data_IF_101961037025
#
_entry.id   IF_101961037025
#
_cell.length_a   1.000
_cell.length_b   1.000
_cell.length_c   1.000
_cell.angle_alpha   90.00
_cell.angle_beta   90.00
_cell.angle_gamma   90.00
#
_symmetry.space_group_name_H-M   'P 1'
#
loop_
_entity.id
_entity.type
_entity.pdbx_description
1 polymer ?
#
# COMPACT_ATOMS: atom_id res chain seq x y z
N UNK A 1 -3.57 -38.97 17.65
CA UNK A 1 -4.74 -38.16 17.96
C UNK A 1 -3.99 -36.85 17.70
N UNK A 2 -2.77 -36.77 18.10
CA UNK A 2 -1.96 -34.92 17.86
C UNK A 2 -1.90 -34.64 16.59
N UNK A 3 -1.47 -35.80 15.86
CA UNK A 3 -1.68 -35.01 14.22
C UNK A 3 -2.90 -34.59 13.53
N UNK A 4 -4.00 -35.33 14.10
CA UNK A 4 -5.33 -35.10 13.80
C UNK A 4 -5.93 -33.71 14.47
N UNK A 5 -5.65 -33.24 15.75
CA UNK A 5 -5.29 -32.09 16.38
C UNK A 5 -5.04 -30.82 15.93
N UNK A 6 -3.54 -31.07 15.26
CA UNK A 6 -2.57 -30.65 14.80
C UNK A 6 -3.39 -29.71 13.04
N UNK A 7 -3.74 -30.82 12.06
CA UNK A 7 -4.40 -30.36 11.47
C UNK A 7 -5.84 -29.72 11.27
N UNK A 8 -6.60 -30.18 12.59
CA UNK A 8 -7.59 -29.29 12.78
C UNK A 8 -7.56 -27.62 13.03
N UNK A 9 -6.62 -27.67 14.30
CA UNK A 9 -6.22 -26.43 14.57
C UNK A 9 -5.68 -25.75 13.44
N UNK A 10 -4.76 -26.38 12.19
CA UNK A 10 -4.24 -25.55 10.96
C UNK A 10 -5.22 -25.19 9.96
N UNK A 11 -6.33 -26.06 9.41
CA UNK A 11 -7.41 -26.36 9.08
C UNK A 11 -8.01 -25.05 9.37
N UNK A 12 -8.12 -24.65 10.78
CA UNK A 12 -8.95 -23.40 11.52
C UNK A 12 -9.00 -22.32 11.21
N UNK A 13 -7.57 -22.28 11.71
CA UNK A 13 -6.35 -21.29 11.62
C UNK A 13 -6.65 -20.72 10.00
N UNK A 14 -6.33 -20.95 9.15
CA UNK A 14 -6.50 -20.80 7.62
C UNK A 14 -7.66 -20.16 7.49
N UNK A 15 -8.74 -20.96 7.78
CA UNK A 15 -9.76 -21.03 7.80
C UNK A 15 -10.68 -19.83 8.40
N UNK A 16 -10.21 -19.08 9.16
CA UNK A 16 -10.46 -17.79 9.95
C UNK A 16 -9.70 -16.71 9.20
N UNK A 17 -8.49 -17.19 8.79
CA UNK A 17 -7.42 -16.15 8.45
C UNK A 17 -7.61 -15.93 7.12
N UNK A 18 -8.51 -17.06 6.19
CA UNK A 18 -9.51 -16.65 4.70
C UNK A 18 -11.22 -16.08 4.81
N UNK A 19 -11.35 -16.24 6.38
CA UNK A 19 -12.79 -15.75 6.06
C UNK A 19 -12.35 -13.71 6.96
N UNK A 20 -11.48 -13.53 7.73
CA UNK A 20 -11.23 -12.50 7.78
C UNK A 20 -10.74 -11.50 6.57
N UNK A 21 -9.85 -12.19 5.68
CA UNK A 21 -9.31 -11.57 4.33
C UNK A 21 -10.15 -11.74 3.32
N UNK A 22 -11.19 -12.61 3.18
CA UNK A 22 -12.43 -12.08 2.25
C UNK A 22 -13.16 -10.90 2.77
N UNK A 23 -13.46 -10.59 3.85
CA UNK A 23 -14.32 -10.10 4.60
C UNK A 23 -13.94 -8.83 4.72
N UNK A 24 -12.62 -8.60 4.59
CA UNK A 24 -11.89 -7.23 4.97
C UNK A 24 -11.86 -6.40 3.19
N UNK A 25 -11.41 -7.56 2.59
CA UNK A 25 -11.00 -7.26 1.02
C UNK A 25 -13.20 -6.97 0.27
N UNK A 26 -13.97 -7.90 1.01
CA UNK A 26 -14.97 -7.61 0.40
C UNK A 26 -15.29 -6.26 1.04
N UNK A 27 -15.58 -5.30 2.61
CA UNK A 27 -15.72 -4.40 2.38
C UNK A 27 -14.72 -3.41 2.25
N UNK A 28 -13.59 -3.75 1.95
CA UNK A 28 -12.84 -2.58 0.81
C UNK A 28 -13.15 -2.27 -0.38
N UNK A 29 -13.74 -3.60 -1.34
CA UNK A 29 -14.31 -3.38 -2.29
C UNK A 29 -15.35 -2.44 -2.02
N UNK A 30 -16.27 -2.45 -1.22
CA UNK A 30 -17.57 -1.90 -1.24
C UNK A 30 -17.49 -0.48 -0.63
N UNK A 31 -16.42 -0.45 -0.38
CA UNK A 31 -16.50 0.81 0.36
C UNK A 31 -15.51 2.05 -0.39
N UNK A 32 -14.76 0.96 -1.51
CA UNK A 32 -13.93 1.76 -2.52
C UNK A 32 -15.24 2.36 -3.89
N UNK A 33 -16.17 0.94 -4.03
CA UNK A 33 -17.35 1.42 -5.06
C UNK A 33 -18.05 2.96 -4.11
N UNK A 34 -18.21 2.73 -2.76
CA UNK A 34 -19.10 3.97 -2.32
C UNK A 34 -18.04 5.09 -1.68
N UNK A 35 -17.08 5.04 -2.55
CA UNK A 35 -15.97 6.51 -1.92
C UNK A 35 -14.80 6.32 -3.05
N UNK A 36 -15.85 6.69 -4.29
CA UNK A 36 -14.84 6.54 -5.89
C UNK A 36 -13.83 7.57 -5.68
N UNK A 37 -12.05 6.61 -6.29
CA UNK A 37 -10.97 7.61 -6.47
C UNK A 37 -11.28 9.18 -6.51
N UNK A 38 -11.84 9.48 -7.45
CA UNK A 38 -12.21 11.21 -7.94
C UNK A 38 -12.41 11.50 -6.81
N UNK A 39 -13.57 11.55 -5.67
CA UNK A 39 -13.79 11.95 -4.41
C UNK A 39 -12.53 12.17 -3.17
N UNK A 40 -11.58 11.33 -3.18
CA UNK A 40 -10.08 10.74 -3.01
C UNK A 40 -9.22 11.66 -2.52
N UNK A 41 -8.89 11.81 -4.78
CA UNK A 41 -7.81 12.68 -5.24
C UNK A 41 -8.87 13.74 -4.52
N UNK A 42 -10.01 14.61 -5.15
CA UNK A 42 -10.02 15.85 -4.46
C UNK A 42 -10.24 16.25 -3.40
N UNK A 43 -9.87 15.12 -2.41
CA UNK A 43 -9.11 15.96 -0.99
C UNK A 43 -7.74 15.86 -0.78
N UNK A 44 -7.26 14.85 -1.66
CA UNK A 44 -5.43 14.65 -1.68
C UNK A 44 -4.68 16.08 -2.58
N UNK A 45 -5.72 16.55 -3.73
CA UNK A 45 -5.26 17.30 -4.15
C UNK A 45 -6.06 18.69 -3.87
N UNK A 46 -6.52 19.26 -3.11
CA UNK A 46 -6.77 20.07 -2.63
C UNK A 46 -6.12 21.47 -2.19
N UNK A 47 -5.28 22.07 -3.21
CA UNK A 47 -4.30 22.94 -3.59
C UNK A 47 -3.68 23.37 -1.95
N UNK A 48 -3.09 22.29 -1.12
CA UNK A 48 -2.26 22.18 -0.11
C UNK A 48 -1.37 22.19 0.01
N UNK A 49 -0.25 22.86 0.75
CA UNK A 49 1.35 22.84 1.39
C UNK A 49 1.80 21.20 1.04
N UNK A 50 2.95 20.64 0.71
CA UNK A 50 3.56 19.54 0.63
C UNK A 50 3.35 18.53 1.99
N UNK A 51 3.54 19.66 2.83
CA UNK A 51 2.86 18.94 4.32
C UNK A 51 1.64 18.39 4.07
N UNK A 52 0.62 19.29 4.01
CA UNK A 52 -0.99 18.76 4.33
C UNK A 52 -1.24 17.23 3.16
N UNK A 53 -0.58 17.32 2.01
CA UNK A 53 -0.76 16.21 1.01
C UNK A 53 -0.18 14.85 1.85
N UNK A 54 1.44 15.21 2.11
CA UNK A 54 1.48 14.05 3.12
C UNK A 54 0.74 13.58 4.21
N UNK A 55 0.02 14.68 5.00
CA UNK A 55 -0.55 13.86 6.58
C UNK A 55 -1.52 13.52 5.89
N UNK A 56 -2.63 13.85 4.41
CA UNK A 56 -3.70 13.32 3.84
C UNK A 56 -3.03 11.94 3.79
N UNK A 57 -2.38 11.64 3.20
CA UNK A 57 -1.68 10.51 2.42
C UNK A 57 -1.66 9.29 3.71
N UNK A 58 -0.62 9.82 4.38
CA UNK A 58 -0.97 9.28 5.75
C UNK A 58 -2.06 8.77 6.52
N UNK A 59 -2.94 10.26 7.15
CA UNK A 59 -4.18 9.55 7.22
C UNK A 59 -5.27 8.63 6.58
N UNK A 60 -5.15 8.54 5.67
CA UNK A 60 -5.66 7.92 4.38
C UNK A 60 -5.29 6.56 4.38
N UNK A 61 -3.87 5.87 4.31
CA UNK A 61 -3.30 4.74 4.21
C UNK A 61 -3.61 4.26 6.24
N UNK A 62 -3.33 4.99 7.03
CA UNK A 62 -3.30 4.31 8.37
C UNK A 62 -5.23 4.33 8.34
N UNK A 63 -5.94 4.37 7.70
CA UNK A 63 -7.33 3.95 7.79
C UNK A 63 -7.74 2.60 6.58
N UNK A 64 -6.60 2.71 5.30
CA UNK A 64 -7.19 2.06 4.74
C UNK A 64 -6.16 0.54 4.61
N UNK A 65 -6.64 -0.08 5.55
CA UNK A 65 -5.16 -1.79 5.31
C UNK A 65 -5.80 -2.60 4.43
N UNK A 66 -4.63 -2.00 2.94
CA UNK A 66 -4.38 -2.37 2.03
C UNK A 66 -3.17 -3.62 2.12
N UNK A 67 -3.37 -4.86 2.12
CA UNK A 67 -2.31 -5.76 1.63
C UNK A 67 -1.57 -5.00 0.73
N UNK A 68 0.12 -5.33 0.53
CA UNK A 68 0.61 -4.37 -0.12
C UNK A 68 0.77 -4.70 -1.22
N UNK A 69 0.26 -5.99 -1.68
CA UNK A 69 -0.15 -6.71 -2.94
C UNK A 69 -1.54 -5.67 -3.74
N UNK A 70 -2.08 -4.71 -3.07
CA UNK A 70 -3.04 -3.93 -3.38
C UNK A 70 -3.00 -2.89 -3.03
N UNK A 71 -1.98 -1.91 -2.53
CA UNK A 71 -1.85 -0.78 -2.41
C UNK A 71 -0.79 0.03 -3.06
N UNK A 72 -0.05 -0.98 -4.62
CA UNK A 72 0.99 -0.33 -5.13
C UNK A 72 0.38 -0.50 -6.26
N UNK A 73 -0.87 -1.04 -6.76
CA UNK A 73 -1.27 -0.64 -7.69
C UNK A 73 -2.10 0.37 -7.50
N UNK A 74 -2.93 1.09 -6.27
CA UNK A 74 -3.69 2.00 -6.20
C UNK A 74 -2.86 3.09 -5.86
N UNK A 75 -1.71 2.80 -5.42
CA UNK A 75 -0.58 4.10 -5.76
C UNK A 75 -0.17 4.53 -7.22
N UNK A 76 0.12 3.49 -8.32
CA UNK A 76 0.30 4.63 -9.22
C UNK A 76 -1.18 4.71 -9.96
N UNK A 77 -2.34 4.39 -9.39
CA UNK A 77 -3.76 5.14 -10.21
C UNK A 77 -3.28 6.31 -9.41
N UNK A 78 -3.04 6.57 -8.37
CA UNK A 78 -3.35 8.39 -7.61
C UNK A 78 -2.14 8.30 -8.37
N UNK A 79 -1.20 8.22 -8.75
CA UNK A 79 -0.09 9.24 -9.37
C UNK A 79 -0.61 9.40 -11.43
N UNK A 80 -1.05 8.10 -11.62
CA UNK A 80 -2.07 8.46 -12.54
C UNK A 80 -3.00 9.84 -12.67
N UNK A 81 -3.94 9.77 -11.72
CA UNK A 81 -4.79 10.82 -11.32
C UNK A 81 -3.87 12.20 -11.16
N UNK A 82 -2.99 12.05 -10.94
CA UNK A 82 -2.10 13.03 -10.55
C UNK A 82 -2.20 13.96 -9.46
N UNK A 83 -2.39 12.80 -8.15
CA UNK A 83 -1.81 13.31 -6.58
C UNK A 83 -0.41 13.72 -6.42
N UNK A 84 -0.66 14.44 -6.24
CA UNK A 84 0.96 14.84 -5.42
C UNK A 84 1.90 13.19 -5.00
N UNK A 85 3.36 13.17 -5.25
CA UNK A 85 4.17 12.32 -4.94
C UNK A 85 4.30 12.18 -3.51
N UNK A 86 4.16 12.94 -2.79
CA UNK A 86 4.27 12.85 -1.54
C UNK A 86 3.18 12.22 -0.81
N UNK A 87 2.24 12.25 -1.28
CA UNK A 87 1.15 11.96 -0.66
C UNK A 87 0.86 10.31 -0.94
N UNK A 88 0.82 9.92 -1.95
CA UNK A 88 1.47 8.73 -2.25
C UNK A 88 2.71 7.98 -1.79
N UNK A 89 3.70 8.73 -1.50
CA UNK A 89 4.94 7.75 -0.89
C UNK A 89 4.08 7.64 0.53
N UNK A 90 3.69 8.84 1.08
CA UNK A 90 3.29 8.84 2.61
C UNK A 90 2.42 7.71 3.01
N UNK A 91 1.23 7.61 1.86
CA UNK A 91 0.10 6.81 1.77
C UNK A 91 1.15 4.79 1.81
N UNK A 92 1.46 4.86 0.99
CA UNK A 92 2.41 3.82 0.88
C UNK A 92 3.41 3.20 2.25
N UNK A 93 3.78 3.84 2.67
CA UNK A 93 4.91 3.80 3.65
C UNK A 93 3.62 3.37 4.85
N UNK A 94 2.76 4.80 5.29
CA UNK A 94 2.03 3.81 6.18
C UNK A 94 0.61 2.61 6.15
N UNK A 95 0.44 2.42 5.09
CA UNK A 95 -0.57 1.70 5.11
C UNK A 95 0.09 -0.05 5.29
N UNK A 96 1.48 -0.47 5.34
CA UNK A 96 1.63 -1.56 6.41
C UNK A 96 1.96 -1.21 7.84
N UNK A 97 2.38 -0.29 7.87
CA UNK A 97 3.21 0.22 9.54
C UNK A 97 1.82 0.46 10.55
N UNK A 98 0.60 1.15 10.42
CA UNK A 98 -0.22 1.62 10.80
C UNK A 98 -1.67 0.89 10.24
N UNK A 99 -1.77 -0.62 10.51
CA UNK A 99 -2.69 -1.32 10.00
C UNK A 99 -3.40 -1.54 11.38
N UNK A 100 -5.19 -1.51 11.22
CA UNK A 100 -5.80 -1.45 12.43
C UNK A 100 -5.23 -2.77 13.14
N UNK A 101 -5.32 -4.10 12.61
CA UNK A 101 -4.60 -5.50 13.22
C UNK A 101 -3.80 -5.24 13.81
N UNK A 102 -2.45 -4.75 13.40
CA UNK A 102 -0.87 -4.52 14.10
C UNK A 102 -1.29 -3.52 14.86
N UNK A 103 -2.36 -2.28 15.12
CA UNK A 103 -2.30 -1.95 16.36
C UNK A 103 -3.21 -2.07 17.57
N UNK A 104 -4.04 -2.88 17.01
CA UNK A 104 -4.77 -3.95 17.80
C UNK A 104 -4.34 -5.04 18.53
N UNK A 105 -3.37 -5.78 17.96
CA UNK A 105 -2.65 -6.43 18.12
C UNK A 105 -0.99 -6.24 18.95
N UNK A 106 -0.76 -4.75 18.91
CA UNK A 106 0.29 -3.65 19.94
C UNK A 106 -0.70 -3.70 21.40
N UNK A 107 -1.69 -3.09 21.18
CA UNK A 107 -3.02 -2.46 22.29
C UNK A 107 -2.95 -3.94 23.40
N UNK A 108 -3.03 -5.15 22.60
CA UNK A 108 -3.50 -6.03 23.47
C UNK A 108 -2.41 -7.00 24.08
N UNK A 109 -0.56 -6.52 23.55
CA UNK A 109 0.67 -7.34 24.04
C UNK A 109 1.26 -6.17 24.40
N UNK A 110 1.12 -5.05 24.39
CA UNK A 110 2.18 -3.78 24.95
C UNK A 110 1.61 -3.13 26.00
N UNK A 111 0.28 -3.01 25.71
CA UNK A 111 -0.73 -1.65 26.18
C UNK A 111 -0.80 -0.35 25.49
N UNK A 112 -2.19 -0.09 25.93
CA UNK A 112 -2.37 1.45 24.99
C UNK A 112 -1.40 1.98 24.87
N UNK A 113 -0.57 2.61 26.63
CA UNK A 113 0.70 3.39 25.92
C UNK A 113 1.34 3.62 25.16
N UNK A 114 2.08 2.58 25.03
CA UNK A 114 3.15 1.99 23.75
C UNK A 114 2.29 1.75 22.35
N UNK A 115 1.06 1.16 21.98
CA UNK A 115 0.63 1.81 21.10
C UNK A 115 0.42 2.62 20.39
N UNK A 116 -0.05 3.83 21.44
CA UNK A 116 -0.40 5.28 20.92
C UNK A 116 1.03 5.98 20.32
N UNK A 117 2.27 5.31 21.18
CA UNK A 117 3.43 6.00 21.37
C UNK A 117 4.04 5.59 19.65
N UNK A 118 4.00 4.57 19.56
CA UNK A 118 4.12 3.78 17.96
C UNK A 118 3.54 4.43 17.39
N UNK A 119 1.87 4.24 17.13
CA UNK A 119 1.34 5.18 16.34
C UNK A 119 1.58 6.55 16.03
N UNK A 120 2.21 7.74 16.93
CA UNK A 120 2.30 8.56 16.78
C UNK A 120 3.55 8.80 15.92
N UNK A 121 4.78 8.32 16.44
CA UNK A 121 6.16 7.89 16.40
C UNK A 121 6.12 7.78 14.38
N UNK A 122 5.38 6.61 14.29
CA UNK A 122 5.54 5.96 13.04
C UNK A 122 4.63 7.09 11.96
N UNK A 123 3.48 7.52 12.77
CA UNK A 123 2.90 8.29 11.39
C UNK A 123 3.29 9.71 11.31
N UNK A 124 4.24 10.39 12.16
CA UNK A 124 5.24 11.25 12.20
C UNK A 124 6.64 11.51 11.43
N UNK A 125 6.97 10.22 11.23
CA UNK A 125 8.24 9.86 10.72
C UNK A 125 7.81 9.77 9.34
N UNK A 126 6.12 9.17 8.81
CA UNK A 126 6.21 9.03 7.40
C UNK A 126 5.84 10.19 6.60
N UNK A 127 4.85 11.20 7.87
CA UNK A 127 4.86 12.53 7.01
C UNK A 127 6.18 13.12 6.49
N UNK A 128 7.38 13.22 7.81
CA UNK A 128 8.45 13.95 7.66
C UNK A 128 9.38 13.09 6.21
N UNK A 129 8.93 11.88 6.22
CA UNK A 129 9.54 11.14 4.69
C UNK A 129 8.74 11.76 3.34
N UNK A 130 7.49 11.66 3.29
CA UNK A 130 6.44 12.19 2.43
C UNK A 130 6.59 13.41 2.59
N UNK A 131 7.29 14.34 3.01
CA UNK A 131 7.30 15.92 2.90
C UNK A 131 8.89 15.75 2.03
N UNK A 132 9.63 14.99 2.56
CA UNK A 132 11.21 15.03 2.02
C UNK A 132 11.42 14.59 0.69
N UNK A 133 10.41 13.88 0.53
CA UNK A 133 9.88 13.13 -0.76
C UNK A 133 9.29 14.03 -1.79
N UNK A 134 8.97 15.40 -1.45
CA UNK A 134 8.22 16.61 -2.10
C UNK A 134 9.46 16.93 -2.92
N UNK A 135 10.51 16.88 -1.97
CA UNK A 135 11.88 18.20 -2.30
C UNK A 135 12.27 17.32 -3.24
N UNK A 136 12.57 16.04 -3.58
CA UNK A 136 13.43 15.63 -4.45
C UNK A 136 12.77 15.43 -6.11
N UNK A 137 13.15 15.83 -6.96
CA UNK A 137 12.44 15.62 -8.27
C UNK A 137 12.00 14.59 -8.90
N UNK A 138 10.47 14.18 -8.84
CA UNK A 138 9.82 12.92 -9.34
C UNK A 138 10.57 12.21 -10.68
N UNK A 139 10.99 13.36 -11.45
CA UNK A 139 11.35 13.17 -12.64
C UNK A 139 12.40 11.91 -13.07
N UNK A 140 12.68 11.27 -12.44
CA UNK A 140 13.19 10.11 -11.88
C UNK A 140 13.02 8.79 -11.92
N UNK A 141 11.69 9.15 -11.30
CA UNK A 141 10.90 7.86 -10.51
C UNK A 141 10.00 7.48 -11.41
N UNK A 142 9.60 8.56 -12.22
CA UNK A 142 8.15 7.81 -13.07
C UNK A 142 8.74 8.38 -14.73
N UNK A 143 9.38 7.54 -15.46
CA UNK A 143 10.05 7.24 -16.56
C UNK A 143 9.60 6.31 -16.98
N UNK A 144 7.74 6.13 -17.63
CA UNK A 144 7.60 5.17 -18.05
C UNK A 144 7.72 4.79 -19.49
N UNK A 145 8.73 3.63 -20.04
CA UNK A 145 8.70 4.07 -21.03
C UNK A 145 7.78 2.96 -21.80
N UNK A 146 6.53 3.39 -21.27
CA UNK A 146 5.62 2.70 -21.93
C UNK A 146 3.89 3.53 -22.29
N UNK A 147 3.75 3.27 -23.01
CA UNK A 147 2.54 4.72 -23.85
C UNK A 147 1.00 4.61 -23.41
N UNK A 148 0.97 5.47 -22.27
CA UNK A 148 -0.14 5.80 -21.66
C UNK A 148 -1.25 6.29 -22.77
N UNK A 149 -2.51 5.51 -22.60
CA UNK A 149 -4.01 6.00 -23.19
C UNK A 149 -4.52 7.09 -22.59
N UNK A 150 -4.47 8.83 -23.14
CA UNK A 150 -4.85 9.34 -22.58
C UNK A 150 -6.45 9.40 -22.27
N UNK A 151 -7.51 8.36 -22.26
CA UNK A 151 -8.38 8.58 -22.29
C UNK A 151 -9.07 6.75 -21.94
N UNK A 152 -8.72 6.96 -20.22
CA UNK A 152 -9.22 5.83 -20.03
C UNK A 152 -11.13 6.12 -19.28
N UNK A 153 -12.02 5.85 -20.24
CA UNK A 153 -13.43 6.00 -19.92
C UNK A 153 -13.33 4.57 -19.28
N UNK A 154 -14.65 4.48 -18.63
CA UNK A 154 -14.95 2.70 -17.64
C UNK A 154 -15.73 2.32 -18.53
N UNK A 155 -15.26 1.65 -19.43
CA UNK A 155 -16.54 0.89 -19.93
C UNK A 155 -16.24 -0.63 -19.73
N UNK A 156 -17.30 -1.47 -19.46
CA UNK A 156 -17.23 -2.95 -18.94
C UNK A 156 -17.64 -3.33 -20.70
N UNK A 157 -16.15 -3.83 -21.20
CA UNK A 157 -16.67 -4.75 -22.21
C UNK A 157 -15.33 -5.05 -22.43
N UNK A 158 -15.38 -6.65 -23.13
CA UNK A 158 -14.51 -7.86 -23.40
C UNK A 158 -13.05 -7.55 -23.67
N UNK A 159 -12.76 -6.04 -24.99
CA UNK A 159 -11.54 -5.90 -25.13
C UNK A 159 -10.63 -4.96 -23.81
N UNK A 160 -10.73 -4.55 -22.79
CA UNK A 160 -10.26 -4.76 -21.81
C UNK A 160 -8.91 -6.02 -21.37
N UNK A 161 -9.28 -6.84 -21.54
CA UNK A 161 -8.77 -7.92 -20.96
C UNK A 161 -7.73 -8.64 -21.42
N UNK A 162 -7.36 -8.03 -22.92
CA UNK A 162 -6.33 -8.15 -23.46
C UNK A 162 -5.39 -7.62 -23.99
N UNK A 163 -5.77 -6.21 -23.89
CA UNK A 163 -5.00 -5.25 -23.75
C UNK A 163 -4.28 -4.54 -22.41
N UNK A 164 -4.96 -4.82 -21.25
CA UNK A 164 -5.11 -4.61 -19.79
C UNK A 164 -4.02 -5.56 -18.87
N UNK A 165 -3.83 -6.89 -19.70
CA UNK A 165 -3.03 -7.79 -19.29
C UNK A 165 -1.46 -7.87 -20.05
N UNK A 166 -1.70 -6.84 -21.16
CA UNK A 166 -0.58 -6.60 -21.70
C UNK A 166 0.41 -5.57 -20.77
N UNK A 167 -0.43 -4.39 -20.52
CA UNK A 167 -0.10 -3.05 -20.02
C UNK A 167 0.10 -3.66 -18.36
N UNK A 168 -0.24 -4.02 -17.40
CA UNK A 168 -0.57 -5.23 -16.26
C UNK A 168 1.29 -5.95 -16.22
N UNK A 169 1.51 -6.59 -17.43
CA UNK A 169 2.42 -7.36 -17.63
C UNK A 169 4.09 -6.43 -17.85
N UNK A 170 4.02 -5.64 -18.90
CA UNK A 170 4.96 -4.59 -18.91
C UNK A 170 5.09 -3.88 -17.82
N UNK A 171 4.16 -2.99 -16.94
CA UNK A 171 4.21 -1.95 -15.74
C UNK A 171 4.75 -3.23 -14.95
N UNK A 172 4.46 -4.23 -14.35
CA UNK A 172 4.87 -5.53 -13.42
C UNK A 172 6.42 -5.58 -13.80
N UNK A 173 6.72 -5.91 -15.49
CA UNK A 173 7.97 -6.11 -15.41
C UNK A 173 9.21 -5.02 -15.35
N UNK A 174 8.70 -3.59 -16.10
CA UNK A 174 9.54 -2.67 -15.34
C UNK A 174 9.45 -2.41 -14.22
N UNK A 175 8.65 -2.77 -12.71
CA UNK A 175 8.80 -2.38 -11.39
C UNK A 175 9.57 -3.74 -11.12
N UNK A 176 9.64 -4.81 -11.77
CA UNK A 176 10.45 -5.95 -10.76
C UNK A 176 11.95 -5.68 -11.56
N UNK A 177 12.34 -4.96 -13.07
CA UNK A 177 13.63 -5.00 -12.60
C UNK A 177 14.25 -4.18 -12.31
N UNK A 178 13.51 -3.14 -12.05
CA UNK A 178 13.93 -2.14 -11.00
C UNK A 178 14.27 -1.86 -9.83
N UNK A 179 13.46 -2.75 -9.08
CA UNK A 179 12.93 -3.19 -7.63
C UNK A 179 14.14 -4.39 -7.02
N UNK A 180 14.08 -4.91 -8.31
CA UNK A 180 14.57 -6.70 -8.06
C UNK A 180 16.42 -6.16 -7.46
N UNK A 181 16.95 -5.00 -8.14
CA UNK A 181 18.39 -5.12 -7.83
C UNK A 181 18.37 -4.80 -5.90
N UNK A 182 17.57 -3.69 -5.81
CA UNK A 182 17.33 -3.76 -4.15
C UNK A 182 17.00 -4.39 -3.73
N UNK A 183 15.91 -5.23 -3.84
CA UNK A 183 15.37 -6.27 -3.17
C UNK A 183 16.58 -7.71 -2.54
N UNK A 184 17.53 -8.05 -3.62
CA UNK A 184 18.69 -8.80 -3.65
C UNK A 184 19.81 -8.19 -2.55
N UNK A 185 19.85 -7.04 -3.04
CA UNK A 185 20.54 -5.85 -1.94
C UNK A 185 20.45 -6.20 -0.43
N UNK A 186 18.68 -5.79 0.06
CA UNK A 186 18.05 -6.03 1.11
C UNK A 186 17.94 -7.27 1.80
N UNK A 187 17.64 -8.46 1.02
CA UNK A 187 17.66 -9.78 0.87
C UNK A 187 19.42 -10.08 1.57
N UNK A 188 20.30 -9.65 0.84
CA UNK A 188 21.80 -10.38 1.12
C UNK A 188 22.50 -9.53 2.42
N UNK A 189 22.10 -8.53 2.99
CA UNK A 189 21.73 -7.24 4.17
C UNK A 189 21.41 -7.93 5.19
N UNK A 190 20.35 -8.57 4.95
CA UNK A 190 19.29 -9.27 6.22
C UNK A 190 19.98 -10.25 6.67
N UNK A 191 20.78 -11.10 5.50
CA UNK A 191 20.87 -12.94 5.97
C UNK A 191 22.12 -12.21 6.81
N UNK A 192 23.11 -11.31 6.03
CA UNK A 192 24.51 -11.05 6.82
C UNK A 192 24.19 -10.62 8.29
N UNK A 193 23.14 -9.73 8.52
CA UNK A 193 22.75 -9.26 9.56
C UNK A 193 22.50 -10.36 10.83
N UNK A 194 21.46 -11.17 10.25
CA UNK A 194 20.87 -12.23 10.84
C UNK A 194 21.93 -13.51 11.24
N UNK A 195 23.18 -13.29 10.09
CA UNK A 195 24.25 -14.41 10.78
C UNK A 195 25.32 -13.88 11.66
N UNK A 196 25.37 -12.66 11.94
CA UNK A 196 26.19 -11.74 13.05
C UNK A 196 26.16 -11.91 14.09
N UNK A 197 24.00 -11.82 14.55
CA UNK A 197 23.66 -11.71 15.71
C UNK A 197 23.22 -12.63 16.52
#
# INVERSE_FOLDING_TARGET
MLLLAAIREFLLGVGELALLFFGIAFALEWVLLFFPEERIKSILTRKGTAVLSSLLGAAFGALTPLCSYSTVPLAISFLRFGVPFEAVASFLLVSPLLNPILVSFLATLFGWQWTVLYTVLVFSQTVILGYFFALVPVSFWVRGDCPHPRNFSFSWEKRVLREGFRQILCGVWGLARNILPFLFLGSALGVLVEFFL
#
